data_IF_072575907363
#
_entry.id   IF_072575907363
#
_cell.length_a   1.000
_cell.length_b   1.000
_cell.length_c   1.000
_cell.angle_alpha   90.00
_cell.angle_beta   90.00
_cell.angle_gamma   90.00
#
_symmetry.space_group_name_H-M   'P 1'
#
loop_
_entity.id
_entity.type
_entity.pdbx_description
1 polymer ?
#
# COMPACT_ATOMS: atom_id res chain seq x y z
N UNK A 1 0.53 14.72 16.66
CA UNK A 1 0.68 14.94 15.40
C UNK A 1 1.95 15.09 15.01
N UNK A 2 2.94 15.81 16.04
CA UNK A 2 4.35 16.97 15.65
C UNK A 2 5.44 14.99 15.30
N UNK A 3 5.12 14.08 16.09
CA UNK A 3 5.58 13.22 15.74
C UNK A 3 6.15 12.02 14.81
N UNK A 4 5.15 12.34 13.90
CA UNK A 4 5.07 11.18 12.84
C UNK A 4 4.62 11.70 11.52
N UNK A 5 4.24 11.48 10.13
CA UNK A 5 3.97 11.69 9.56
C UNK A 5 2.32 11.55 9.10
N UNK A 6 1.81 12.95 8.91
CA UNK A 6 0.35 12.40 8.13
C UNK A 6 -0.10 11.29 7.21
N UNK A 7 -0.89 10.56 7.36
CA UNK A 7 -1.22 9.50 6.69
C UNK A 7 -2.53 9.39 5.70
N UNK A 8 -2.56 8.90 4.69
CA UNK A 8 -3.81 9.15 3.98
C UNK A 8 -4.00 7.29 3.29
N UNK A 9 -4.97 6.67 3.78
CA UNK A 9 -4.82 5.25 3.20
C UNK A 9 -5.69 5.27 1.78
N UNK A 10 -5.47 5.04 0.97
CA UNK A 10 -5.47 5.29 -0.64
C UNK A 10 -5.88 3.84 -1.47
N UNK A 11 -7.45 3.75 -2.13
CA UNK A 11 -7.17 2.10 -2.09
C UNK A 11 -8.06 2.54 -3.57
N UNK A 12 -7.69 1.16 -4.41
CA UNK A 12 -9.47 1.41 -5.37
C UNK A 12 -9.90 0.30 -4.88
N UNK A 13 -11.07 0.09 -4.56
CA UNK A 13 -11.93 -1.27 -4.24
C UNK A 13 -13.20 -0.87 -5.25
N UNK A 14 -14.04 -2.81 -5.26
CA UNK A 14 -15.39 -2.73 -5.48
C UNK A 14 -16.30 -2.52 -4.63
N UNK A 15 -17.40 -2.10 -5.28
CA UNK A 15 -18.85 -1.66 -4.75
C UNK A 15 -19.38 -2.39 -3.26
N UNK A 16 -19.04 -4.29 -3.43
CA UNK A 16 -18.72 -4.71 -2.21
C UNK A 16 -17.57 -4.77 -1.44
N UNK A 17 -16.76 -3.97 -1.22
CA UNK A 17 -15.70 -3.28 -0.39
C UNK A 17 -14.35 -4.67 -0.82
N UNK A 18 -14.27 -5.08 -1.91
CA UNK A 18 -13.01 -5.64 -2.16
C UNK A 18 -11.97 -5.07 -3.04
N UNK A 19 -10.82 -5.28 -2.65
CA UNK A 19 -9.72 -4.75 -2.89
C UNK A 19 -8.80 -5.24 -3.82
N UNK A 20 -9.33 -6.73 -4.47
CA UNK A 20 -8.89 -7.53 -4.96
C UNK A 20 -9.76 -8.60 -5.84
N UNK A 21 -9.47 -8.89 -7.27
CA UNK A 21 -10.54 -9.45 -7.95
C UNK A 21 -10.88 -11.00 -7.66
N UNK A 22 -10.23 -11.68 -6.84
CA UNK A 22 -10.36 -12.94 -6.21
C UNK A 22 -9.45 -13.18 -4.98
N UNK A 23 -9.52 -14.51 -4.66
CA UNK A 23 -8.43 -15.09 -3.18
C UNK A 23 -7.08 -15.41 -4.03
N UNK A 24 -6.96 -15.67 -4.83
CA UNK A 24 -5.41 -16.26 -5.27
C UNK A 24 -4.66 -15.27 -5.54
N UNK A 25 -3.19 -15.36 -5.31
CA UNK A 25 -2.56 -14.76 -5.51
C UNK A 25 -1.95 -13.70 -7.22
N UNK A 26 -2.66 -14.64 -8.23
CA UNK A 26 -2.53 -14.22 -9.59
C UNK A 26 -3.71 -13.10 -9.56
N UNK A 27 -4.60 -12.87 -8.72
CA UNK A 27 -5.87 -11.96 -9.24
C UNK A 27 -5.47 -10.70 -8.94
N UNK A 28 -5.83 -9.89 -8.76
CA UNK A 28 -5.59 -8.50 -8.66
C UNK A 28 -5.94 -7.10 -9.49
N UNK A 29 -6.55 -6.40 -9.03
CA UNK A 29 -7.64 -5.42 -9.78
C UNK A 29 -6.79 -4.64 -10.85
N UNK A 30 -5.62 -4.11 -10.26
CA UNK A 30 -5.16 -3.26 -11.35
C UNK A 30 -4.66 -4.06 -12.89
N UNK A 31 -4.78 -5.51 -12.92
CA UNK A 31 -4.65 -6.74 -14.04
C UNK A 31 -6.15 -6.72 -14.56
N UNK A 32 -7.03 -7.09 -14.00
CA UNK A 32 -8.37 -7.42 -13.99
C UNK A 32 -9.15 -6.85 -14.60
N UNK A 33 -9.57 -5.72 -13.88
CA UNK A 33 -10.44 -4.45 -13.98
C UNK A 33 -10.54 -4.07 -15.36
N UNK A 34 -9.48 -3.75 -15.70
CA UNK A 34 -8.90 -3.60 -17.21
C UNK A 34 -9.44 -4.39 -18.16
N UNK A 35 -9.95 -5.46 -18.02
CA UNK A 35 -10.31 -6.28 -18.81
C UNK A 35 -12.21 -6.78 -18.66
N UNK A 36 -12.76 -5.85 -17.47
CA UNK A 36 -14.05 -5.67 -17.29
C UNK A 36 -15.03 -4.76 -18.28
N UNK A 37 -15.55 -5.00 -19.04
CA UNK A 37 -16.50 -3.80 -19.58
C UNK A 37 -17.44 -2.72 -18.77
N UNK A 38 -17.22 -1.66 -18.72
CA UNK A 38 -18.23 -0.99 -17.57
C UNK A 38 -16.94 -0.48 -16.74
N UNK A 39 -15.96 -1.16 -16.61
CA UNK A 39 -15.07 -0.75 -15.43
C UNK A 39 -13.86 0.13 -16.25
N UNK A 40 -13.18 -1.00 -16.70
CA UNK A 40 -12.26 -0.49 -17.75
C UNK A 40 -11.96 1.02 -18.46
N UNK A 41 -13.24 1.44 -18.55
CA UNK A 41 -13.57 2.89 -19.25
C UNK A 41 -13.05 3.61 -17.90
N UNK A 42 -13.44 3.70 -17.15
CA UNK A 42 -13.59 4.46 -15.87
C UNK A 42 -12.15 4.43 -15.38
N UNK A 43 -11.38 3.79 -15.71
CA UNK A 43 -9.96 3.09 -14.80
C UNK A 43 -9.17 4.44 -14.70
N UNK A 44 -8.95 4.74 -15.53
CA UNK A 44 -7.74 5.74 -16.19
C UNK A 44 -8.17 7.00 -14.92
N UNK A 45 -9.30 7.46 -14.55
CA UNK A 45 -9.84 8.50 -13.08
C UNK A 45 -8.85 8.13 -12.35
N UNK A 46 -8.78 6.28 -12.01
CA UNK A 46 -8.37 5.84 -10.34
C UNK A 46 -6.93 7.06 -10.47
N UNK A 47 -5.95 6.55 -11.86
CA UNK A 47 -4.75 6.70 -11.55
C UNK A 47 -4.52 7.93 -11.84
N UNK A 48 -5.57 9.00 -12.41
CA UNK A 48 -4.97 10.38 -12.59
C UNK A 48 -5.08 10.78 -10.64
N UNK A 49 -6.29 10.19 -10.05
CA UNK A 49 -6.09 10.80 -8.69
C UNK A 49 -5.11 10.28 -7.76
N UNK A 50 -4.78 8.94 -8.10
CA UNK A 50 -3.62 8.50 -7.42
C UNK A 50 -2.25 9.31 -7.87
N UNK A 51 -1.83 9.65 -9.02
CA UNK A 51 -0.92 10.84 -9.15
C UNK A 51 -0.90 12.14 -8.29
N UNK A 52 -1.84 12.44 -8.41
CA UNK A 52 -1.51 13.52 -6.73
C UNK A 52 -1.41 13.43 -5.70
N UNK A 53 -1.70 11.92 -5.58
CA UNK A 53 -0.70 11.47 -3.81
C UNK A 53 0.68 12.21 -3.01
N UNK A 54 0.51 11.87 -1.99
CA UNK A 54 2.12 12.19 -1.19
C UNK A 54 2.97 11.89 -2.01
N UNK A 55 4.60 12.08 -1.85
CA UNK A 55 5.09 11.98 -2.79
C UNK A 55 5.98 10.16 -1.91
N UNK A 56 5.47 10.44 -0.87
CA UNK A 56 6.13 8.78 -0.33
C UNK A 56 4.58 7.99 -0.34
N UNK A 57 5.12 7.11 -0.55
CA UNK A 57 4.10 5.71 -1.09
C UNK A 57 4.25 4.79 -0.28
N UNK A 58 3.24 4.44 0.70
CA UNK A 58 3.62 3.00 1.79
C UNK A 58 3.06 1.62 1.18
N UNK A 59 3.95 1.01 1.06
CA UNK A 59 3.37 -0.61 0.18
C UNK A 59 3.94 -1.40 1.20
N UNK A 60 3.80 -2.97 0.34
CA UNK A 60 3.92 -4.01 0.71
C UNK A 60 5.27 -4.72 -0.26
N UNK A 61 6.41 -5.79 0.38
CA UNK A 61 6.77 -6.66 -0.51
C UNK A 61 6.26 -7.46 -0.96
N UNK A 62 4.96 -7.90 -0.75
CA UNK A 62 4.29 -9.10 -1.04
C UNK A 62 3.59 -8.37 -2.63
N UNK A 63 2.94 -6.86 -2.17
CA UNK A 63 2.05 -6.45 -3.34
C UNK A 63 2.87 -6.23 -4.58
N UNK A 64 4.23 -5.79 -4.12
CA UNK A 64 5.06 -5.23 -5.37
C UNK A 64 5.97 -6.70 -5.72
N UNK A 65 6.14 -7.51 -5.13
CA UNK A 65 6.03 -8.92 -5.63
C UNK A 65 5.22 -9.32 -6.59
N UNK A 66 3.63 -9.85 -6.83
CA UNK A 66 2.66 -10.10 -7.02
C UNK A 66 2.60 -9.03 -8.52
N UNK A 67 3.07 -7.97 -8.29
CA UNK A 67 2.85 -6.84 -9.48
C UNK A 67 4.37 -7.17 -10.66
N UNK A 68 5.37 -8.19 -9.91
CA UNK A 68 6.13 -8.50 -11.12
C UNK A 68 7.28 -7.71 -11.06
N UNK A 69 7.64 -6.70 -9.78
CA UNK A 69 8.38 -5.97 -10.02
C UNK A 69 10.31 -7.15 -9.73
N UNK A 70 10.03 -8.61 -9.30
CA UNK A 70 11.19 -9.45 -9.30
C UNK A 70 11.61 -10.08 -10.47
N UNK A 71 10.89 -9.99 -11.74
CA UNK A 71 11.16 -10.68 -13.01
C UNK A 71 10.95 -9.53 -13.80
N UNK A 72 11.12 -8.31 -13.74
CA UNK A 72 11.15 -7.45 -14.72
C UNK A 72 12.62 -7.25 -14.53
N UNK A 73 12.76 -6.81 -16.27
CA UNK A 73 13.95 -6.46 -16.12
C UNK A 73 14.28 -5.35 -16.29
N UNK A 74 14.07 -4.13 -16.78
CA UNK A 74 13.92 -2.90 -16.20
C UNK A 74 13.04 -1.94 -16.10
N UNK A 75 12.75 -1.07 -15.73
CA UNK A 75 11.48 -0.10 -15.41
C UNK A 75 11.14 0.94 -16.94
N UNK A 76 10.37 0.91 -17.53
CA UNK A 76 10.50 2.07 -18.43
C UNK A 76 10.53 3.53 -18.40
N UNK A 77 10.30 4.15 -17.20
CA UNK A 77 10.67 5.61 -16.37
C UNK A 77 11.02 5.43 -14.84
N UNK A 78 11.68 6.59 -14.69
CA UNK A 78 11.75 6.41 -13.27
C UNK A 78 11.21 7.97 -13.01
N UNK A 79 10.15 7.03 -11.53
CA UNK A 79 8.96 8.49 -11.35
C UNK A 79 9.79 9.00 -9.87
N UNK A 80 9.00 10.04 -9.55
CA UNK A 80 9.78 11.28 -8.90
C UNK A 80 9.37 10.89 -7.27
N UNK A 81 8.44 9.52 -7.61
CA UNK A 81 7.93 9.34 -5.88
C UNK A 81 8.71 8.55 -5.49
N UNK A 82 8.55 8.24 -3.99
CA UNK A 82 9.32 7.38 -3.14
C UNK A 82 8.71 6.36 -2.83
N UNK A 83 9.31 5.10 -2.35
CA UNK A 83 8.39 3.79 -1.64
C UNK A 83 8.97 4.21 -0.31
N UNK A 84 8.22 3.58 0.84
CA UNK A 84 8.14 2.69 1.75
C UNK A 84 8.00 1.59 1.93
N UNK A 85 8.70 0.57 1.16
CA UNK A 85 8.39 -0.66 1.19
C UNK A 85 8.17 -1.84 2.95
N UNK A 86 7.26 -2.17 3.50
CA UNK A 86 7.31 -3.25 4.67
C UNK A 86 7.36 -4.63 4.11
N UNK A 87 8.57 -5.34 4.22
CA UNK A 87 8.65 -6.42 4.31
C UNK A 87 9.64 -7.18 4.99
N UNK A 88 8.89 -7.95 5.96
CA UNK A 88 8.97 -8.67 7.09
C UNK A 88 9.18 -10.05 6.34
N UNK A 89 8.66 -10.90 5.51
CA UNK A 89 8.99 -12.33 4.81
C UNK A 89 9.75 -11.63 3.58
N UNK A 90 10.52 -11.93 3.12
CA UNK A 90 11.55 -11.40 1.89
C UNK A 90 10.58 -11.76 0.85
N UNK A 91 10.28 -11.19 0.52
CA UNK A 91 8.70 -11.25 -0.71
C UNK A 91 10.05 -10.63 -2.47
N UNK A 92 10.52 -9.49 -1.78
CA UNK A 92 11.83 -9.27 -2.74
C UNK A 92 12.43 -9.87 -3.04
N UNK A 93 13.29 -10.11 -3.84
CA UNK A 93 14.92 -10.96 -4.44
C UNK A 93 15.75 -9.80 -4.41
N UNK A 94 16.64 -9.61 -4.93
CA UNK A 94 17.94 -8.70 -4.84
C UNK A 94 17.38 -8.14 -6.27
N UNK A 95 16.49 -8.71 -7.72
CA UNK A 95 16.10 -8.19 -9.38
C UNK A 95 15.17 -6.93 -8.29
N UNK A 96 14.38 -7.82 -8.00
CA UNK A 96 13.24 -6.66 -7.30
C UNK A 96 13.55 -5.61 -6.22
N UNK A 97 14.21 -5.29 -5.68
CA UNK A 97 14.79 -4.26 -4.97
C UNK A 97 15.80 -3.22 -6.09
N UNK A 98 16.48 -3.84 -6.56
CA UNK A 98 17.84 -3.46 -8.16
C UNK A 98 16.26 -2.35 -8.77
N UNK A 99 15.44 -3.43 -9.36
CA UNK A 99 14.00 -2.84 -10.04
C UNK A 99 13.64 -1.50 -9.74
N UNK A 100 13.14 -1.78 -8.62
CA UNK A 100 12.80 -0.46 -7.58
C UNK A 100 13.69 1.08 -7.24
N UNK A 101 14.46 0.46 -6.31
CA UNK A 101 15.42 1.50 -6.65
C UNK A 101 15.60 2.48 -8.10
N UNK A 102 15.61 1.78 -9.54
CA UNK A 102 15.78 2.68 -10.63
C UNK A 102 14.54 2.82 -11.13
N UNK A 103 12.73 2.60 -10.41
CA UNK A 103 12.09 2.93 -10.56
C UNK A 103 11.92 4.47 -10.08
N UNK A 104 12.11 4.51 -8.98
CA UNK A 104 11.52 5.47 -7.57
C UNK A 104 12.64 6.18 -7.40
N UNK A 105 11.84 7.40 -7.22
CA UNK A 105 13.26 8.45 -6.38
C UNK A 105 13.97 8.18 -5.31
N UNK A 106 13.71 7.52 -4.14
CA UNK A 106 14.11 6.68 -2.94
C UNK A 106 13.29 5.52 -2.87
N UNK A 107 14.02 4.58 -2.38
CA UNK A 107 13.58 3.47 -1.65
C UNK A 107 13.63 2.75 -0.08
N UNK A 108 12.72 3.13 0.55
CA UNK A 108 12.68 2.95 2.44
C UNK A 108 12.47 1.39 2.41
N UNK A 109 13.24 0.61 2.62
CA UNK A 109 12.72 -0.65 2.76
C UNK A 109 12.77 -0.49 4.57
N UNK A 110 11.75 -1.07 4.65
CA UNK A 110 11.39 -1.36 5.92
C UNK A 110 11.21 -3.07 6.46
N UNK A 111 12.23 -3.52 7.39
CA UNK A 111 12.27 -4.81 7.54
C UNK A 111 12.37 -5.22 8.96
N UNK A 112 12.04 -6.56 9.69
CA UNK A 112 12.81 -6.71 10.62
C UNK A 112 13.55 -8.59 10.38
N UNK A 113 13.82 -8.84 9.22
CA UNK A 113 14.51 -9.91 8.92
C UNK A 113 16.00 -9.79 8.61
N UNK A 114 16.92 -9.80 9.22
CA UNK A 114 18.28 -9.54 8.99
C UNK A 114 19.09 -10.44 8.08
N UNK A 115 18.19 -11.09 7.47
CA UNK A 115 18.71 -11.73 5.96
C UNK A 115 18.08 -11.33 4.63
N UNK A 116 17.58 -9.92 5.13
CA UNK A 116 16.58 -9.78 3.69
C UNK A 116 17.82 -9.44 3.13
N UNK A 117 16.78 -9.42 1.27
CA UNK A 117 18.12 -9.55 0.20
C UNK A 117 18.60 -8.19 -0.21
N UNK A 118 17.89 -7.02 0.71
CA UNK A 118 18.49 -5.35 0.34
C UNK A 118 19.22 -5.19 1.06
N UNK A 119 19.69 -6.24 2.04
CA UNK A 119 21.43 -5.37 2.57
C UNK A 119 22.21 -5.95 2.04
N UNK A 120 22.42 -6.75 0.68
CA UNK A 120 23.68 -7.15 -0.18
C UNK A 120 23.45 -6.11 -1.05
N UNK A 121 22.74 -5.33 -1.15
CA UNK A 121 22.04 -3.87 -2.30
C UNK A 121 22.55 -3.02 -2.13
N UNK A 122 22.42 -2.59 -0.55
CA UNK A 122 22.57 -1.37 0.21
C UNK A 122 23.89 -0.53 -0.60
N UNK A 123 24.78 -1.46 -0.55
CA UNK A 123 26.34 -0.76 -0.82
C UNK A 123 26.63 -0.21 -2.32
N UNK A 124 25.71 -0.86 -3.43
CA UNK A 124 25.18 -0.49 -4.42
C UNK A 124 24.83 0.60 -4.84
N UNK A 125 23.51 0.94 -4.13
CA UNK A 125 22.42 1.59 -4.83
C UNK A 125 22.07 2.82 -3.93
N UNK A 126 22.35 3.60 -4.52
CA UNK A 126 22.76 4.92 -3.44
C UNK A 126 21.37 6.15 -2.83
N UNK A 127 20.19 5.11 -3.72
CA UNK A 127 19.06 5.57 -3.03
C UNK A 127 18.14 4.51 -2.09
N UNK A 128 18.91 3.55 -1.80
CA UNK A 128 18.17 2.93 -0.70
C UNK A 128 18.56 2.72 0.52
N UNK A 129 17.46 3.21 1.47
CA UNK A 129 17.63 3.03 2.86
C UNK A 129 17.27 2.04 3.68
N UNK A 130 17.52 1.52 4.51
CA UNK A 130 16.78 0.19 5.05
C UNK A 130 16.73 0.61 6.54
N UNK A 131 15.27 0.62 7.25
CA UNK A 131 15.20 0.63 8.25
C UNK A 131 14.64 -1.02 8.94
N UNK A 132 15.33 -1.29 9.93
CA UNK A 132 15.46 -2.43 10.35
C UNK A 132 15.67 -2.66 11.99
N UNK A 133 14.69 -3.37 12.05
CA UNK A 133 14.15 -3.09 13.83
C UNK A 133 13.77 -4.82 14.20
N UNK A 134 15.32 -5.11 14.98
CA UNK A 134 15.66 -6.50 14.84
C UNK A 134 14.75 -7.44 16.03
N UNK A 135 13.79 -6.56 17.20
CA UNK A 135 12.68 -7.18 18.02
C UNK A 135 11.35 -6.95 17.54
N UNK A 136 11.26 -7.26 15.87
CA UNK A 136 9.68 -6.72 15.29
C UNK A 136 9.08 -5.20 14.63
N UNK A 137 8.73 -4.82 13.89
CA UNK A 137 7.97 -3.69 13.67
C UNK A 137 7.22 -3.38 14.69
N UNK A 138 7.40 -2.48 15.28
CA UNK A 138 6.42 -1.02 16.00
C UNK A 138 5.81 -0.51 14.80
N UNK A 139 4.75 0.09 14.58
CA UNK A 139 4.21 0.97 13.52
C UNK A 139 4.42 2.06 13.75
N UNK A 140 4.21 2.98 15.46
CA UNK A 140 4.23 3.93 15.85
C UNK A 140 5.84 4.85 16.22
N UNK A 141 6.44 3.15 16.41
CA UNK A 141 8.03 3.81 16.32
C UNK A 141 8.62 4.10 14.87
N UNK A 142 7.98 3.21 13.82
CA UNK A 142 8.47 2.77 12.07
C UNK A 142 7.86 4.86 11.75
N UNK A 143 6.98 4.67 12.16
CA UNK A 143 6.45 6.10 11.85
C UNK A 143 7.01 7.48 12.20
N UNK A 144 7.46 7.36 13.70
CA UNK A 144 7.97 8.10 13.93
C UNK A 144 9.56 8.24 13.45
N UNK A 145 10.37 7.29 13.21
CA UNK A 145 11.56 7.10 12.26
C UNK A 145 11.81 7.80 11.30
N UNK A 146 10.07 7.60 10.66
CA UNK A 146 10.17 8.10 9.01
C UNK A 146 10.44 9.27 9.12
N UNK A 147 9.56 10.16 10.23
CA UNK A 147 9.61 11.58 10.26
C UNK A 147 10.70 11.78 10.73
N UNK A 148 11.50 11.58 11.62
CA UNK A 148 12.53 12.35 11.88
C UNK A 148 13.74 11.97 11.68
N UNK A 149 14.28 11.02 11.10
CA UNK A 149 15.68 10.26 10.22
C UNK A 149 15.34 10.33 8.57
N UNK A 150 14.31 10.82 8.20
CA UNK A 150 14.04 10.54 6.79
C UNK A 150 13.17 11.96 6.31
N UNK A 151 12.40 12.68 7.33
CA UNK A 151 11.80 14.13 6.69
C UNK A 151 10.89 13.59 5.99
N UNK A 152 9.89 12.41 6.11
CA UNK A 152 8.65 12.18 5.95
C UNK A 152 7.42 12.99 6.07
N UNK A 153 7.05 13.61 5.84
CA UNK A 153 5.81 14.90 6.35
C UNK A 153 4.41 13.96 6.19
N UNK A 154 4.29 13.29 4.84
CA UNK A 154 3.14 12.58 4.61
C UNK A 154 3.24 11.02 3.85
N UNK A 155 2.67 10.17 3.95
CA UNK A 155 2.24 8.89 3.50
C UNK A 155 0.99 8.91 3.23
N UNK A 156 0.99 8.58 1.49
CA UNK A 156 -0.12 7.38 0.96
C UNK A 156 -0.12 6.06 1.44
N UNK A 157 -1.03 5.58 1.71
CA UNK A 157 -0.77 4.07 2.22
C UNK A 157 -1.35 3.32 1.50
N UNK A 158 -1.26 2.61 1.04
CA UNK A 158 -1.54 1.48 -0.61
C UNK A 158 -1.27 0.30 0.22
N UNK A 159 -1.90 -0.36 1.15
CA UNK A 159 -1.27 -1.79 1.63
C UNK A 159 -3.18 -2.87 1.47
N UNK A 160 -2.55 -3.77 1.78
CA UNK A 160 -3.63 -4.89 2.14
C UNK A 160 -4.29 -4.85 3.39
N UNK A 161 -5.56 -5.35 3.38
CA UNK A 161 -6.51 -5.57 4.05
C UNK A 161 -5.88 -5.86 5.65
N UNK A 162 -4.90 -6.42 6.25
CA UNK A 162 -4.63 -7.09 6.90
C UNK A 162 -3.38 -6.16 7.72
N UNK A 163 -2.83 -5.47 7.43
CA UNK A 163 -1.88 -4.32 7.38
C UNK A 163 -2.48 -2.94 7.62
N UNK A 164 -3.84 -2.70 6.56
CA UNK A 164 -4.87 -1.53 7.10
C UNK A 164 -5.32 -1.83 8.25
N UNK A 165 -5.78 -3.17 8.88
CA UNK A 165 -6.04 -2.88 10.11
C UNK A 165 -5.12 -2.98 10.89
N UNK A 166 -3.94 -2.94 10.97
CA UNK A 166 -3.15 -3.09 12.19
C UNK A 166 -2.65 -1.10 12.28
N UNK A 167 -2.66 -0.57 11.87
CA UNK A 167 -3.04 0.70 11.29
C UNK A 167 -3.79 1.43 11.85
N UNK A 168 -4.79 0.76 11.24
CA UNK A 168 -6.46 1.35 11.54
C UNK A 168 -6.50 1.83 13.53
N UNK A 169 -5.99 0.01 13.91
CA UNK A 169 -6.02 0.05 15.70
C UNK A 169 -4.57 0.49 15.95
N UNK A 170 -3.67 1.46 15.45
CA UNK A 170 -2.79 1.99 16.12
C UNK A 170 -3.25 3.50 15.95
N UNK A 171 -4.33 3.69 15.33
CA UNK A 171 -4.44 5.43 15.26
C UNK A 171 -3.67 5.71 14.29
N UNK A 172 -3.28 5.09 13.03
CA UNK A 172 -2.12 5.99 12.06
C UNK A 172 -2.52 6.21 10.99
N UNK A 173 -4.26 6.68 10.92
CA UNK A 173 -4.80 6.50 9.72
C UNK A 173 -5.08 8.14 10.27
N UNK A 174 -5.11 9.42 9.56
CA UNK A 174 -5.56 10.50 9.61
C UNK A 174 -6.81 10.58 8.51
N UNK A 175 -6.38 10.74 7.03
CA UNK A 175 -7.66 10.32 5.83
C UNK A 175 -7.45 9.10 5.00
N UNK A 176 -8.83 8.51 4.77
CA UNK A 176 -9.20 7.52 4.02
C UNK A 176 -9.70 8.41 2.59
N UNK A 177 -9.16 7.84 2.16
CA UNK A 177 -9.17 8.63 0.55
C UNK A 177 -10.02 6.93 -0.48
N UNK A 178 -11.12 6.51 -0.50
CA UNK A 178 -11.33 5.21 -1.70
C UNK A 178 -12.07 5.96 -2.97
N UNK A 179 -11.64 5.41 -4.04
CA UNK A 179 -11.89 5.04 -5.01
C UNK A 179 -12.71 3.76 -5.61
N UNK A 180 -14.38 4.14 -5.50
CA UNK A 180 -15.38 2.81 -5.70
C UNK A 180 -15.57 2.77 -7.45
N UNK A 181 -15.29 1.48 -7.70
CA UNK A 181 -15.34 0.84 -9.17
C UNK A 181 -16.74 0.44 -9.17
N UNK A 182 -17.54 0.54 -10.10
CA UNK A 182 -18.90 -0.35 -10.22
C UNK A 182 -18.99 -1.62 -10.53
N UNK A 183 -18.20 -2.36 -9.52
CA UNK A 183 -18.00 -3.12 -9.88
C UNK A 183 -18.70 -4.86 -8.57
N UNK A 184 -19.04 -5.55 -8.74
CA UNK A 184 -19.25 -6.29 -7.76
C UNK A 184 -18.55 -7.64 -7.66
N UNK A 185 -17.75 -7.83 -6.61
CA UNK A 185 -16.90 -9.29 -6.73
C UNK A 185 -16.86 -10.33 -6.17
N UNK A 186 -17.76 -9.77 -4.83
CA UNK A 186 -17.88 -11.25 -3.70
C UNK A 186 -16.86 -12.32 -3.56
N UNK A 187 -17.11 -13.19 -2.88
CA UNK A 187 -15.81 -14.21 -2.15
C UNK A 187 -15.83 -14.18 -0.66
N UNK A 188 -15.93 -14.79 -0.21
CA UNK A 188 -15.37 -15.15 1.65
C UNK A 188 -14.08 -14.43 1.86
N UNK A 189 -12.83 -15.39 0.99
CA UNK A 189 -11.90 -15.53 0.88
C UNK A 189 -11.37 -14.13 0.39
N UNK A 190 -12.10 -13.48 -0.51
CA UNK A 190 -11.28 -11.81 -1.43
C UNK A 190 -10.89 -11.27 -0.32
N UNK A 191 -10.05 -10.78 -0.59
CA UNK A 191 -9.27 -9.24 0.62
C UNK A 191 -10.03 -8.34 0.49
N UNK A 192 -10.69 -7.51 1.80
CA UNK A 192 -11.30 -6.40 1.60
C UNK A 192 -10.51 -4.97 2.31
N UNK A 193 -10.75 -4.06 1.94
CA UNK A 193 -10.23 -3.13 2.26
C UNK A 193 -9.62 -2.76 4.14
N UNK A 194 -10.00 -3.45 4.69
CA UNK A 194 -10.05 -3.92 6.31
C UNK A 194 -10.04 -5.42 6.45
N UNK A 195 -9.15 -6.23 6.47
CA UNK A 195 -9.74 -7.81 6.69
C UNK A 195 -8.95 -8.14 8.41
N UNK A 196 -9.22 -9.03 8.42
CA UNK A 196 -8.62 -9.41 9.87
C UNK A 196 -10.10 -10.39 10.72
N UNK A 197 -9.45 -10.72 11.81
CA UNK A 197 -10.33 -11.74 12.90
C UNK A 197 -11.80 -10.51 12.99
N UNK A 198 -13.06 -11.54 13.16
CA UNK A 198 -14.43 -10.88 13.00
C UNK A 198 -14.67 -10.52 14.57
N UNK A 199 -15.15 -9.78 14.79
CA UNK A 199 -16.00 -9.03 16.16
C UNK A 199 -16.89 -10.08 16.04
N UNK A 200 -16.98 -11.03 17.67
CA UNK A 200 -18.04 -11.78 18.09
C UNK A 200 -18.21 -11.43 19.40
N UNK A 201 -17.69 -10.24 19.96
CA UNK A 201 -18.43 -9.82 21.25
C UNK A 201 -19.08 -8.40 20.96
N UNK A 202 -20.03 -7.80 22.02
CA UNK A 202 -20.09 -6.49 21.88
C UNK A 202 -19.22 -6.11 22.94
N UNK A 203 -18.10 -6.14 23.59
CA UNK A 203 -17.58 -5.49 24.68
C UNK A 203 -16.60 -4.78 23.43
N UNK A 204 -16.15 -5.54 22.18
CA UNK A 204 -14.81 -5.45 20.75
C UNK A 204 -15.83 -4.22 20.04
N UNK A 205 -17.17 -4.15 20.25
CA UNK A 205 -17.37 -2.89 19.32
C UNK A 205 -16.72 -1.44 19.23
N UNK A 206 -15.96 -1.47 20.63
CA UNK A 206 -14.58 -0.30 20.88
C UNK A 206 -14.18 -0.55 19.77
N UNK A 207 -13.40 -1.45 18.84
CA UNK A 207 -12.45 -1.12 18.14
C UNK A 207 -12.63 -0.90 16.63
N UNK A 208 -14.21 -0.39 16.61
CA UNK A 208 -14.81 0.36 15.51
C UNK A 208 -14.25 1.43 15.51
N UNK A 209 -14.07 2.40 14.65
CA UNK A 209 -13.39 3.84 13.99
C UNK A 209 -14.52 4.01 12.90
N UNK A 210 -15.42 5.46 13.54
CA UNK A 210 -16.36 5.93 13.10
C UNK A 210 -15.49 7.38 12.46
N UNK A 211 -15.72 7.45 10.93
CA UNK A 211 -15.46 8.28 10.31
C UNK A 211 -16.14 9.31 9.82
N UNK A 212 -15.63 10.70 9.79
CA UNK A 212 -16.42 11.93 9.38
C UNK A 212 -15.94 11.69 7.95
N UNK A 213 -17.64 11.84 7.00
CA UNK A 213 -17.35 12.33 5.42
C UNK A 213 -17.00 13.56 5.34
N UNK A 214 -16.02 14.10 4.66
CA UNK A 214 -15.20 14.94 4.43
C UNK A 214 -15.78 15.70 2.54
N UNK A 215 -15.87 14.52 2.11
CA UNK A 215 -16.27 14.83 0.56
C UNK A 215 -16.23 13.61 0.18
N UNK A 216 -17.51 13.55 -0.88
CA UNK A 216 -17.47 12.90 -2.29
C UNK A 216 -17.80 13.29 -3.75
N UNK A 217 -16.95 12.69 -4.56
CA UNK A 217 -17.53 13.00 -6.34
C UNK A 217 -17.67 11.71 -7.02
N UNK A 218 -18.74 11.82 -7.87
CA UNK A 218 -19.31 11.31 -8.76
C UNK A 218 -18.28 11.18 -10.11
N UNK A 219 -17.41 10.96 -10.06
CA UNK A 219 -16.21 10.33 -11.25
C UNK A 219 -17.22 9.55 -12.55
N UNK A 220 -17.61 10.28 -13.77
CA UNK A 220 -17.72 9.82 -14.57
C UNK A 220 -16.82 8.83 -15.90
N UNK A 221 -17.48 7.59 -16.02
CA UNK A 221 -16.90 7.22 -17.28
C UNK A 221 -17.07 8.25 -18.47
N UNK A 222 -16.04 8.75 -19.04
CA UNK A 222 -16.71 9.30 -20.49
C UNK A 222 -17.71 8.55 -21.09
N UNK A 223 -18.68 9.26 -21.82
CA UNK A 223 -19.93 8.62 -22.61
C UNK A 223 -18.93 7.98 -23.60
#
# INVERSE_FOLDING_TARGET
MENRPVTTLFLLMSLDGKINSGAGDDLDVDRDFPTINGVREGLHQYYEIEATGDMYSLNTGRVMAKIGVNEKPEPPTKMGVRFIILDRKPHLTKAGVYYLCHWVDRLILVTDNPHHPAFQMQSQLGNLDILFYKDGIDLDRMMSDLKKDHAVDRITIQSGGTLNREFLKADLIDYVNIVVAPVLVGGKDTNTLVDGTSITRVEELNQLRALKLLEYEVIHAGE
#
